data_IF_157683635245
#
_entry.id   IF_157683635245
#
_cell.length_a   1.000
_cell.length_b   1.000
_cell.length_c   1.000
_cell.angle_alpha   90.00
_cell.angle_beta   90.00
_cell.angle_gamma   90.00
#
_symmetry.space_group_name_H-M   'P 1'
#
loop_
_entity.id
_entity.type
_entity.pdbx_description
1 polymer ?
#
# COMPACT_ATOMS: atom_id res chain seq x y z
N UNK A 1 3.26 72.65 39.87
CA UNK A 1 2.66 72.36 38.51
C UNK A 1 3.24 71.12 38.20
N UNK A 2 2.33 70.25 37.71
CA UNK A 2 2.14 69.83 36.32
C UNK A 2 2.96 68.40 36.50
N UNK A 3 2.99 67.35 36.67
CA UNK A 3 2.90 66.34 35.44
C UNK A 3 3.86 65.81 34.30
N UNK A 4 4.85 64.36 34.18
CA UNK A 4 3.63 63.57 33.58
C UNK A 4 4.18 62.56 33.56
N UNK A 5 3.72 61.16 34.68
CA UNK A 5 4.00 59.42 34.12
C UNK A 5 3.67 59.10 33.24
N UNK A 6 4.54 58.15 32.32
CA UNK A 6 4.11 57.57 31.27
C UNK A 6 4.33 55.95 31.63
N UNK A 7 3.45 55.45 31.15
CA UNK A 7 3.00 53.81 30.87
C UNK A 7 4.16 52.29 30.81
N UNK A 8 3.74 51.85 31.50
CA UNK A 8 3.89 49.90 30.55
C UNK A 8 3.57 49.98 29.47
N UNK A 9 4.26 48.97 28.65
CA UNK A 9 3.46 47.82 27.84
C UNK A 9 4.01 46.86 27.90
N UNK A 10 3.45 45.84 28.00
CA UNK A 10 3.71 44.41 28.00
C UNK A 10 3.30 43.90 26.58
N UNK A 11 4.25 43.42 25.82
CA UNK A 11 3.73 42.81 24.47
C UNK A 11 4.10 41.28 25.04
N UNK A 12 3.13 40.56 25.01
CA UNK A 12 3.01 39.09 25.01
C UNK A 12 2.45 38.89 23.32
N UNK A 13 3.10 38.28 22.45
CA UNK A 13 3.11 38.31 21.11
C UNK A 13 4.43 37.56 20.67
N UNK A 14 4.80 36.15 20.88
CA UNK A 14 5.93 35.62 20.02
C UNK A 14 5.01 35.32 19.03
N UNK A 15 5.28 36.14 17.89
CA UNK A 15 4.49 35.35 16.67
C UNK A 15 5.30 34.06 16.16
N UNK A 16 4.23 33.15 15.99
CA UNK A 16 4.79 31.52 15.34
C UNK A 16 4.98 31.73 14.13
N UNK A 17 6.44 32.48 13.65
CA UNK A 17 7.33 32.11 12.25
C UNK A 17 6.81 31.25 11.80
N UNK A 18 6.64 31.09 10.84
CA UNK A 18 6.23 29.50 10.63
C UNK A 18 7.80 28.77 10.16
N UNK A 19 7.79 28.02 10.76
CA UNK A 19 8.99 27.47 10.77
C UNK A 19 9.33 26.48 9.52
N UNK A 20 10.14 26.73 8.59
CA UNK A 20 10.60 26.47 7.15
C UNK A 20 10.67 24.86 7.01
N UNK A 21 10.62 24.11 8.01
CA UNK A 21 10.45 22.99 7.84
C UNK A 21 9.75 21.86 8.88
N UNK A 22 8.53 21.93 8.59
CA UNK A 22 7.70 20.78 9.22
C UNK A 22 7.00 20.27 8.17
N UNK A 23 6.72 19.24 9.08
CA UNK A 23 6.50 18.02 8.21
C UNK A 23 6.98 16.91 8.66
N UNK A 24 6.85 15.64 7.94
CA UNK A 24 7.54 13.99 8.38
C UNK A 24 8.59 13.94 7.23
N UNK A 25 9.69 13.39 7.56
CA UNK A 25 11.15 12.99 6.54
C UNK A 25 10.25 11.86 5.54
N UNK A 26 9.87 11.67 4.42
CA UNK A 26 9.46 11.09 3.72
C UNK A 26 10.01 10.35 2.93
N UNK A 27 10.82 8.80 2.99
CA UNK A 27 11.60 8.13 2.16
C UNK A 27 10.33 6.99 1.20
N UNK A 28 10.91 7.33 -0.19
CA UNK A 28 10.28 6.76 -1.18
C UNK A 28 10.63 5.45 -1.45
N UNK A 29 10.30 4.72 -1.84
CA UNK A 29 10.55 3.31 -2.15
C UNK A 29 10.12 2.78 -3.48
N UNK A 30 10.93 2.45 -4.40
CA UNK A 30 10.07 1.04 -5.82
C UNK A 30 9.79 -0.24 -4.26
N UNK A 31 8.86 -0.74 -4.86
CA UNK A 31 8.66 -1.61 -4.54
C UNK A 31 7.78 -1.73 -2.98
N UNK A 32 6.87 -2.81 -2.96
CA UNK A 32 5.78 -2.97 -1.35
C UNK A 32 7.00 -3.06 -0.29
N UNK A 33 7.88 -3.58 -0.38
CA UNK A 33 8.79 -4.16 1.52
C UNK A 33 10.20 -2.89 1.07
N UNK A 34 9.93 -2.10 0.63
CA UNK A 34 11.22 -0.87 0.54
C UNK A 34 12.38 -1.16 -0.11
N UNK A 35 12.53 -2.57 -1.32
CA UNK A 35 13.23 -2.73 -2.07
C UNK A 35 14.40 -1.72 -2.56
N UNK A 36 14.19 -0.48 -3.38
CA UNK A 36 14.78 0.45 -3.45
C UNK A 36 14.39 2.28 -3.17
N UNK A 37 15.64 2.77 -2.83
CA UNK A 37 15.14 4.11 -2.26
C UNK A 37 15.00 5.00 -3.63
N UNK A 38 13.99 5.77 -4.11
CA UNK A 38 14.14 6.46 -5.09
C UNK A 38 14.46 7.72 -4.69
N UNK A 39 13.26 8.12 -3.48
CA UNK A 39 13.94 9.97 -3.09
C UNK A 39 13.74 10.10 -1.58
N UNK A 40 13.66 11.41 -1.39
CA UNK A 40 13.18 11.81 -0.15
C UNK A 40 12.43 13.36 -0.15
N UNK A 41 11.73 13.30 0.73
CA UNK A 41 10.47 14.43 0.59
C UNK A 41 10.55 14.97 2.04
N UNK A 42 10.34 16.24 2.44
CA UNK A 42 9.78 17.17 3.69
C UNK A 42 8.14 16.74 3.39
N UNK A 43 7.22 15.69 3.93
CA UNK A 43 5.96 16.33 3.73
C UNK A 43 5.23 16.82 4.86
N UNK A 44 4.53 17.74 4.71
CA UNK A 44 3.87 18.90 5.75
C UNK A 44 3.17 17.93 6.39
N UNK A 45 2.16 17.08 5.78
CA UNK A 45 1.22 15.88 6.52
C UNK A 45 1.18 14.41 5.80
N UNK A 46 0.78 13.46 6.57
CA UNK A 46 0.60 12.46 5.85
C UNK A 46 -0.78 12.46 5.24
N UNK A 47 -1.26 13.19 4.15
CA UNK A 47 -2.63 13.04 3.11
C UNK A 47 -2.58 13.30 1.95
N UNK A 48 -2.66 12.02 1.08
CA UNK A 48 -1.97 11.86 -0.10
C UNK A 48 -3.36 10.97 -0.59
N UNK A 49 -3.37 11.03 -1.91
CA UNK A 49 -4.04 10.57 -2.99
C UNK A 49 -3.71 10.46 -4.48
N UNK A 50 -3.18 9.33 -4.29
CA UNK A 50 -2.29 9.22 -5.86
C UNK A 50 -2.94 8.75 -6.88
N UNK A 51 -2.67 8.63 -7.83
CA UNK A 51 -3.49 7.93 -8.93
C UNK A 51 -2.50 8.51 -10.22
N UNK A 52 -2.89 7.97 -11.02
CA UNK A 52 -2.75 7.83 -12.57
C UNK A 52 -2.16 9.36 -12.75
N UNK A 53 -2.34 10.37 -12.94
CA UNK A 53 -2.36 11.87 -12.91
C UNK A 53 -1.41 12.24 -11.39
N UNK A 54 -1.72 12.18 -10.27
CA UNK A 54 -1.37 12.14 -9.30
C UNK A 54 0.09 11.25 -8.25
N UNK A 55 1.15 11.43 -9.06
CA UNK A 55 2.50 10.26 -8.49
C UNK A 55 3.03 10.55 -7.34
N UNK A 56 3.23 9.88 -6.47
CA UNK A 56 3.97 9.95 -5.01
C UNK A 56 5.18 11.18 -5.21
N UNK A 57 5.87 10.48 -6.13
CA UNK A 57 7.16 10.94 -6.59
C UNK A 57 7.63 11.26 -8.12
N UNK A 58 8.68 11.79 -8.57
CA UNK A 58 8.84 11.73 -9.55
C UNK A 58 10.37 10.48 -9.83
N UNK A 59 10.15 9.46 -10.91
CA UNK A 59 10.57 7.88 -10.31
C UNK A 59 10.11 7.56 -10.06
N UNK A 60 8.64 7.17 -9.27
CA UNK A 60 7.96 6.32 -8.93
C UNK A 60 6.55 6.26 -9.94
N UNK A 61 6.34 4.85 -10.07
CA UNK A 61 4.98 5.06 -11.07
C UNK A 61 3.64 4.86 -9.85
N UNK A 62 2.33 5.15 -10.42
CA UNK A 62 1.24 4.49 -9.53
C UNK A 62 1.30 3.81 -9.13
N UNK A 63 2.03 2.41 -8.72
CA UNK A 63 1.89 1.06 -8.89
C UNK A 63 3.07 0.92 -8.28
N UNK A 64 3.55 -0.53 -7.12
CA UNK A 64 4.35 -0.97 -6.63
C UNK A 64 5.23 -0.08 -5.88
N UNK A 65 4.65 0.73 -4.78
CA UNK A 65 6.06 1.50 -4.27
C UNK A 65 5.30 1.43 -2.56
N UNK A 66 6.50 1.84 -1.84
CA UNK A 66 6.14 2.06 -0.52
C UNK A 66 7.16 2.97 0.24
N UNK A 67 6.30 3.61 1.21
CA UNK A 67 6.87 5.01 1.87
C UNK A 67 7.28 5.14 2.92
N UNK A 68 8.38 5.16 3.88
CA UNK A 68 8.55 5.53 4.90
C UNK A 68 8.47 6.93 5.61
N UNK A 69 7.54 7.16 6.33
CA UNK A 69 7.66 8.67 7.06
C UNK A 69 8.07 8.94 8.34
N UNK A 70 9.39 9.48 8.85
CA UNK A 70 9.51 9.31 10.12
C UNK A 70 9.61 10.91 10.59
N UNK A 71 9.58 10.92 11.76
CA UNK A 71 9.97 12.60 12.77
C UNK A 71 9.24 12.54 13.96
N UNK A 72 9.51 13.47 14.20
CA UNK A 72 7.94 13.89 15.50
C UNK A 72 7.19 14.54 15.21
N UNK A 73 6.37 14.09 17.06
CA UNK A 73 4.81 14.45 16.85
C UNK A 73 4.98 15.23 18.43
N UNK A 74 4.23 16.21 18.03
CA UNK A 74 4.28 16.70 19.57
C UNK A 74 2.86 17.20 19.85
N UNK A 75 2.80 16.71 21.14
CA UNK A 75 1.56 16.12 22.22
C UNK A 75 0.88 17.57 22.60
N UNK A 76 -0.10 17.93 22.45
CA UNK A 76 -0.54 19.59 23.00
C UNK A 76 -0.89 19.42 24.51
N UNK A 77 -1.39 18.15 24.81
CA UNK A 77 -2.27 18.02 26.15
C UNK A 77 -1.99 15.89 26.46
N UNK A 78 -1.84 16.01 27.52
CA UNK A 78 -2.05 14.61 28.71
C UNK A 78 -3.29 13.76 28.53
N UNK A 79 -2.95 12.63 27.84
CA UNK A 79 -3.91 12.01 27.70
C UNK A 79 -4.53 10.89 27.06
N UNK A 80 -5.93 10.00 26.58
CA UNK A 80 -5.82 9.04 25.84
C UNK A 80 -5.98 9.60 24.35
N UNK A 81 -4.77 8.97 23.49
CA UNK A 81 -4.70 9.65 21.82
C UNK A 81 -5.22 8.38 20.70
N UNK A 82 -6.03 7.88 20.08
CA UNK A 82 -6.28 6.87 19.09
C UNK A 82 -5.79 7.63 17.95
N UNK A 83 -5.05 6.88 17.41
CA UNK A 83 -4.62 6.75 16.12
C UNK A 83 -4.88 5.71 14.73
N UNK A 84 -5.26 6.63 13.38
CA UNK A 84 -6.01 5.96 12.25
C UNK A 84 -5.73 6.36 11.36
N UNK A 85 -5.46 5.29 10.14
CA UNK A 85 -5.47 5.62 8.59
C UNK A 85 -6.44 5.31 7.87
N UNK A 86 -6.02 6.10 6.62
CA UNK A 86 -7.03 5.09 5.27
C UNK A 86 -5.74 4.94 4.54
N UNK A 87 -5.33 3.81 4.14
CA UNK A 87 -4.93 2.85 3.45
C UNK A 87 -5.55 2.12 2.53
N UNK A 88 -4.65 2.30 0.84
CA UNK A 88 -4.87 1.68 0.06
C UNK A 88 -3.63 1.59 -0.56
N UNK A 89 -2.60 0.42 -0.06
CA UNK A 89 -3.05 -0.95 0.45
C UNK A 89 -3.21 -0.71 1.88
N UNK A 90 -1.36 -0.94 2.28
CA UNK A 90 -1.23 -1.65 3.63
C UNK A 90 -0.54 -0.36 4.38
N UNK A 91 -0.53 -0.59 5.84
CA UNK A 91 0.18 0.65 6.80
C UNK A 91 0.44 -0.18 8.12
N UNK A 92 1.39 0.71 8.53
CA UNK A 92 1.69 0.78 10.05
C UNK A 92 2.15 2.24 10.36
N UNK A 93 1.59 2.06 11.50
CA UNK A 93 2.19 2.99 12.58
C UNK A 93 2.93 3.10 13.93
N UNK A 94 3.86 3.83 14.65
CA UNK A 94 4.53 3.58 15.48
C UNK A 94 4.75 5.20 16.58
N UNK A 95 3.90 5.33 17.41
CA UNK A 95 3.95 6.28 18.15
C UNK A 95 4.59 6.24 20.15
N UNK A 96 5.56 6.88 19.66
CA UNK A 96 6.96 6.67 20.96
C UNK A 96 7.16 5.27 20.94
N UNK A 97 7.69 4.66 19.31
CA UNK A 97 8.18 2.98 19.54
C UNK A 97 6.97 2.10 19.69
N UNK A 98 6.21 2.62 20.47
CA UNK A 98 4.60 1.42 20.24
C UNK A 98 3.61 1.34 18.98
N UNK A 99 3.63 0.31 18.86
CA UNK A 99 2.94 -0.20 16.97
C UNK A 99 1.15 0.44 17.50
N UNK A 100 0.58 1.31 16.90
CA UNK A 100 -0.45 1.71 17.26
C UNK A 100 -1.79 1.07 16.37
N UNK A 101 -0.85 0.98 14.91
CA UNK A 101 -2.10 0.33 14.02
C UNK A 101 -1.03 -0.24 13.41
N UNK A 102 -1.50 -1.74 12.68
CA UNK A 102 -0.82 -2.74 11.89
C UNK A 102 -2.08 -3.28 10.98
N UNK A 103 -1.58 -2.75 9.59
CA UNK A 103 -2.60 -3.23 8.73
C UNK A 103 -1.60 -3.57 7.45
N UNK A 104 -0.52 -4.19 7.73
CA UNK A 104 0.21 -4.15 6.39
C UNK A 104 0.04 -5.24 5.38
N UNK A 105 -1.08 -6.34 5.78
CA UNK A 105 -1.51 -7.14 5.05
C UNK A 105 -2.37 -6.86 4.46
N UNK A 106 -3.21 -6.35 5.19
CA UNK A 106 -4.46 -5.73 4.43
C UNK A 106 -4.70 -5.36 3.01
N UNK A 107 -4.70 -5.83 2.31
CA UNK A 107 -5.09 -5.73 0.38
C UNK A 107 -6.46 -4.63 0.16
N UNK A 108 -6.28 -4.04 -0.14
CA UNK A 108 -7.94 -3.37 -0.51
C UNK A 108 -8.85 -4.01 -1.74
N UNK A 109 -9.52 -4.17 -0.68
CA UNK A 109 -11.19 -5.20 -1.51
C UNK A 109 -11.15 -5.04 -2.84
N UNK A 110 -11.66 -5.59 -3.71
CA UNK A 110 -11.80 -5.73 -4.91
C UNK A 110 -13.63 -5.13 -4.90
N UNK A 111 -13.38 -3.73 -5.23
CA UNK A 111 -14.56 -3.17 -5.47
C UNK A 111 -14.66 -1.99 -4.79
N UNK A 112 -14.73 -0.97 -5.40
CA UNK A 112 -15.44 0.27 -5.66
C UNK A 112 -15.58 1.30 -4.21
N UNK A 113 -14.43 1.28 -3.69
CA UNK A 113 -14.37 2.72 -2.51
C UNK A 113 -13.10 2.15 -1.88
N UNK A 114 -12.73 3.19 -1.69
CA UNK A 114 -11.48 4.01 -0.98
C UNK A 114 -11.85 3.20 0.23
N UNK A 115 -11.33 2.02 0.59
CA UNK A 115 -11.23 0.67 2.05
C UNK A 115 -10.66 2.14 3.00
N UNK A 116 -11.60 2.44 4.04
CA UNK A 116 -11.37 2.86 5.49
C UNK A 116 -10.73 2.36 6.05
N UNK A 117 -9.44 1.67 6.11
CA UNK A 117 -8.97 0.77 7.71
C UNK A 117 -8.77 1.69 8.30
N UNK A 118 -9.82 1.36 9.67
CA UNK A 118 -10.19 1.69 11.16
C UNK A 118 -9.20 0.55 11.11
N UNK A 119 -7.52 0.45 11.45
CA UNK A 119 -6.74 -0.82 11.58
C UNK A 119 -5.99 -0.49 13.06
N UNK A 120 -7.09 -0.52 14.11
CA UNK A 120 -6.62 -0.70 15.43
C UNK A 120 -7.35 -1.21 16.28
N UNK A 121 -7.57 -1.72 17.18
CA UNK A 121 -8.62 -2.32 18.25
C UNK A 121 -9.17 -1.27 19.21
N UNK A 122 -8.96 -0.21 18.81
CA UNK A 122 -9.48 1.04 20.06
C UNK A 122 -8.10 1.41 20.51
N UNK A 123 -6.85 0.75 20.29
CA UNK A 123 -5.51 0.84 20.94
C UNK A 123 -4.97 2.37 21.12
N UNK A 124 -5.53 2.51 22.13
CA UNK A 124 -5.46 4.33 22.99
C UNK A 124 -4.10 3.97 23.60
N UNK A 125 -3.28 4.90 22.92
CA UNK A 125 -2.13 5.36 23.55
C UNK A 125 -2.29 6.55 24.92
N UNK A 126 -1.51 6.29 25.63
CA UNK A 126 -1.33 7.62 27.08
C UNK A 126 -0.29 8.19 26.20
N UNK A 127 -0.35 9.51 26.04
CA UNK A 127 0.78 10.33 25.69
C UNK A 127 1.09 11.07 26.73
N UNK A 128 1.99 11.44 27.19
CA UNK A 128 2.32 13.00 28.02
C UNK A 128 2.49 13.93 27.07
N UNK A 129 1.86 15.02 27.80
CA UNK A 129 1.40 16.18 26.82
C UNK A 129 2.86 17.43 27.22
N UNK A 130 2.45 18.17 26.39
CA UNK A 130 3.46 19.00 25.99
C UNK A 130 4.78 19.27 25.83
N UNK A 131 5.38 17.92 24.76
CA UNK A 131 6.45 17.49 24.38
C UNK A 131 6.17 16.59 22.88
N UNK A 132 7.49 16.48 22.54
CA UNK A 132 7.26 15.80 21.02
C UNK A 132 7.60 14.60 21.29
N UNK A 133 7.23 13.38 20.54
CA UNK A 133 7.33 12.15 20.56
C UNK A 133 7.43 11.72 19.16
N UNK A 134 8.17 10.23 19.17
CA UNK A 134 8.70 10.37 18.13
C UNK A 134 7.63 9.19 17.53
N UNK A 135 7.85 9.54 15.49
CA UNK A 135 6.46 9.19 14.81
C UNK A 135 7.35 8.27 13.96
N UNK A 136 6.52 6.76 13.62
CA UNK A 136 7.19 6.51 12.38
C UNK A 136 5.83 5.91 11.73
N UNK A 137 5.26 6.53 10.60
CA UNK A 137 4.51 5.48 9.51
C UNK A 137 5.04 5.02 8.36
N UNK A 138 4.67 3.40 8.20
CA UNK A 138 5.00 3.04 7.12
C UNK A 138 3.60 2.36 5.75
N UNK A 139 3.51 2.89 4.48
CA UNK A 139 2.88 2.45 3.91
C UNK A 139 3.23 1.63 3.04
N UNK A 140 2.64 0.54 2.24
CA UNK A 140 2.34 0.19 0.66
C UNK A 140 1.62 0.31 0.00
N UNK A 141 2.07 0.86 -1.36
CA UNK A 141 0.93 0.44 -2.52
C UNK A 141 1.19 -0.57 -3.06
N UNK A 142 0.57 -1.66 -3.34
CA UNK A 142 0.63 -2.58 -4.59
C UNK A 142 0.40 -2.01 -6.32
N UNK A 143 -1.07 -2.19 -6.24
CA UNK A 143 -1.29 -1.68 -7.25
C UNK A 143 -2.89 -0.90 -7.17
N UNK A 144 -2.79 0.01 -8.64
CA UNK A 144 -4.02 1.21 -8.80
C UNK A 144 -3.76 1.83 -8.13
N UNK A 145 -5.34 2.90 -7.51
CA UNK A 145 -5.19 3.88 -6.81
C UNK A 145 -4.35 4.00 -5.47
N UNK A 146 -3.49 4.83 -4.84
CA UNK A 146 -2.91 5.01 -3.59
C UNK A 146 -3.75 5.71 -2.62
N UNK A 147 -4.31 5.79 -1.23
CA UNK A 147 -4.64 6.87 -0.89
C UNK A 147 -4.01 6.45 0.42
N UNK A 148 -3.43 7.18 0.94
CA UNK A 148 -2.76 7.65 2.37
C UNK A 148 -2.53 8.69 3.48
N UNK A 149 -3.93 8.19 4.09
CA UNK A 149 -3.94 9.71 4.85
C UNK A 149 -3.93 9.36 6.42
N UNK A 150 -3.20 10.15 7.30
CA UNK A 150 -3.34 9.64 8.71
C UNK A 150 -4.41 10.85 9.81
N UNK A 151 -4.61 10.42 11.01
CA UNK A 151 -5.49 10.77 11.42
C UNK A 151 -4.98 10.25 12.62
N UNK A 152 -5.81 11.51 13.84
CA UNK A 152 -5.55 11.13 15.45
C UNK A 152 -6.81 11.61 16.41
N UNK A 153 -7.08 11.39 16.91
CA UNK A 153 -8.35 12.01 18.53
C UNK A 153 -7.36 12.19 19.02
N UNK A 154 -7.83 13.33 19.61
CA UNK A 154 -7.23 13.74 20.60
C UNK A 154 -7.89 13.13 21.92
N UNK A 155 -7.53 13.56 23.36
CA UNK A 155 -8.13 13.53 24.54
C UNK A 155 -9.44 14.60 24.71
N UNK A 156 -9.55 16.02 24.15
CA UNK A 156 -10.52 16.50 23.95
C UNK A 156 -11.35 15.85 23.10
N UNK A 157 -11.10 15.62 21.90
CA UNK A 157 -12.23 14.85 21.08
C UNK A 157 -12.72 13.76 21.45
N UNK A 158 -12.01 13.26 22.14
CA UNK A 158 -13.08 11.77 23.15
C UNK A 158 -13.46 12.39 24.34
N UNK A 159 -13.50 13.46 25.18
CA UNK A 159 -14.45 13.82 25.58
C UNK A 159 -15.41 14.43 25.45
N UNK A 160 -15.27 15.02 24.14
CA UNK A 160 -16.87 14.96 23.27
C UNK A 160 -17.70 14.15 22.58
N UNK A 161 -17.15 13.01 22.33
CA UNK A 161 -17.61 12.04 21.82
C UNK A 161 -18.89 11.00 22.88
N UNK A 162 -19.10 11.92 23.72
CA UNK A 162 -19.77 11.11 24.98
C UNK A 162 -21.62 11.16 24.37
N UNK A 163 -21.66 12.09 23.27
CA UNK A 163 -23.24 11.97 22.71
C UNK A 163 -23.34 11.90 20.89
N UNK A 164 -22.32 11.20 20.40
CA UNK A 164 -22.56 11.05 19.08
C UNK A 164 -22.17 10.12 18.16
N UNK A 165 -22.88 9.28 17.16
CA UNK A 165 -22.61 8.07 16.56
C UNK A 165 -21.62 8.30 15.50
N UNK A 166 -20.64 9.03 15.41
CA UNK A 166 -19.54 9.73 14.58
C UNK A 166 -18.11 9.79 15.11
N UNK A 167 -17.06 8.78 14.20
CA UNK A 167 -15.93 9.06 14.49
C UNK A 167 -15.13 10.30 14.16
N UNK A 168 -14.99 11.30 14.99
CA UNK A 168 -14.50 12.58 14.97
C UNK A 168 -12.98 12.80 14.82
N UNK A 169 -12.28 11.96 13.88
CA UNK A 169 -10.84 11.74 13.55
C UNK A 169 -10.80 13.12 12.62
N UNK A 170 -9.11 13.70 13.10
CA UNK A 170 -8.70 14.51 12.14
C UNK A 170 -7.39 14.58 12.16
N UNK A 171 -6.67 14.83 10.40
CA UNK A 171 -6.10 14.57 9.95
C UNK A 171 -4.39 15.24 10.80
N UNK A 172 -3.58 15.00 10.90
CA UNK A 172 -2.58 15.95 11.91
C UNK A 172 -2.06 16.93 11.36
N UNK A 173 -2.17 18.14 11.99
CA UNK A 173 -1.81 19.38 11.09
C UNK A 173 -0.31 19.43 11.11
N UNK A 174 0.22 19.89 10.28
CA UNK A 174 1.99 19.93 10.01
C UNK A 174 2.10 20.80 11.20
N UNK A 175 2.04 21.96 12.07
CA UNK A 175 1.98 22.39 13.49
C UNK A 175 2.65 21.54 14.19
N UNK A 176 2.19 20.52 13.80
CA UNK A 176 2.88 18.93 15.22
C UNK A 176 3.61 18.34 14.89
N UNK A 177 3.72 18.43 13.51
CA UNK A 177 4.72 17.29 12.49
C UNK A 177 6.35 18.80 12.54
N UNK A 178 7.80 17.26 12.77
CA UNK A 178 9.13 17.83 12.84
C UNK A 178 9.52 16.81 12.03
N UNK A 179 10.29 17.11 10.99
CA UNK A 179 11.09 16.18 10.23
C UNK A 179 12.56 15.68 11.04
N UNK A 180 12.60 16.74 12.03
CA UNK A 180 14.06 16.72 12.98
C UNK A 180 13.87 15.91 14.44
N UNK A 181 14.72 15.56 15.36
CA UNK A 181 14.76 15.51 16.66
C UNK A 181 14.63 17.03 17.19
N UNK A 182 13.41 16.81 17.78
CA UNK A 182 13.14 18.21 19.17
C UNK A 182 13.99 17.48 20.22
N UNK A 183 13.62 16.11 19.97
CA UNK A 183 13.78 15.70 21.31
C UNK A 183 15.60 15.92 21.50
N UNK A 184 16.07 16.39 22.97
CA UNK A 184 17.34 16.18 22.67
C UNK A 184 17.74 14.49 23.38
N UNK A 185 18.80 14.03 22.25
CA UNK A 185 19.89 13.17 22.45
C UNK A 185 19.92 12.19 23.67
N UNK A 186 19.29 11.49 24.10
CA UNK A 186 19.38 10.97 25.21
C UNK A 186 21.15 10.27 24.77
N UNK A 187 22.48 10.75 24.98
CA UNK A 187 23.49 10.64 25.22
C UNK A 187 23.52 8.88 25.52
N UNK A 188 23.32 7.65 25.04
CA UNK A 188 24.19 6.77 25.24
C UNK A 188 25.30 6.41 23.97
N UNK A 189 26.29 6.02 25.25
CA UNK A 189 27.55 6.67 24.72
C UNK A 189 28.06 5.44 24.09
N UNK A 190 28.99 5.79 22.77
CA UNK A 190 30.00 4.77 21.98
C UNK A 190 29.88 3.46 21.60
N UNK A 191 29.63 3.61 20.11
CA UNK A 191 31.01 3.17 19.14
C UNK A 191 31.43 3.87 18.02
N UNK A 192 32.33 4.26 17.42
CA UNK A 192 33.22 4.46 16.34
C UNK A 192 32.53 4.17 14.95
N UNK A 193 32.80 5.11 14.25
CA UNK A 193 32.64 4.75 12.60
C UNK A 193 33.54 4.06 12.26
N UNK A 194 34.03 3.26 11.36
CA UNK A 194 34.83 3.81 9.90
C UNK A 194 34.39 3.86 9.03
N UNK A 195 35.12 4.73 8.12
CA UNK A 195 34.54 5.36 6.65
C UNK A 195 35.48 4.81 5.71
N UNK A 196 34.80 3.78 4.23
CA UNK A 196 36.02 3.81 3.04
C UNK A 196 34.90 4.70 2.53
N UNK A 197 36.11 5.17 1.55
CA UNK A 197 35.81 6.63 0.26
C UNK A 197 35.37 5.66 -0.68
N UNK A 198 34.53 6.43 -1.46
CA UNK A 198 34.45 6.24 -3.08
C UNK A 198 35.32 7.25 -4.20
N UNK A 199 35.11 6.66 -5.36
CA UNK A 199 35.11 7.35 -6.67
C UNK A 199 35.38 6.16 -7.88
N UNK A 200 35.06 6.82 -9.50
CA UNK A 200 33.98 7.05 -9.63
C UNK A 200 33.28 6.01 -11.26
N UNK A 201 31.95 6.43 -11.72
CA UNK A 201 31.19 6.56 -12.52
C UNK A 201 31.73 6.03 -14.16
N UNK A 202 30.99 5.27 -14.84
CA UNK A 202 30.92 5.56 -16.01
C UNK A 202 29.40 5.42 -16.28
N UNK A 203 28.03 6.24 -16.92
CA UNK A 203 27.94 6.72 -18.23
C UNK A 203 27.51 5.62 -19.04
N UNK A 204 25.73 5.71 -19.64
CA UNK A 204 25.31 5.22 -20.73
C UNK A 204 23.59 5.98 -20.73
N UNK A 205 23.60 7.28 -21.79
CA UNK A 205 21.99 7.29 -22.14
C UNK A 205 21.47 5.90 -22.81
N UNK A 206 20.30 6.17 -23.42
CA UNK A 206 18.97 7.07 -23.51
C UNK A 206 17.95 6.01 -23.72
N UNK A 207 16.54 6.80 -23.38
CA UNK A 207 15.67 7.40 -24.00
C UNK A 207 14.66 6.71 -25.64
N UNK A 208 13.96 6.21 -25.20
CA UNK A 208 12.44 6.70 -26.30
C UNK A 208 11.04 5.44 -26.20
N UNK A 209 10.21 6.56 -25.23
CA UNK A 209 8.96 7.17 -26.06
C UNK A 209 7.89 5.86 -26.33
N UNK A 210 6.79 5.92 -26.54
CA UNK A 210 5.64 5.32 -26.55
C UNK A 210 4.81 4.52 -27.69
N UNK A 211 4.54 3.58 -27.76
CA UNK A 211 3.26 2.70 -28.75
C UNK A 211 2.37 2.80 -28.15
N UNK A 212 1.04 3.42 -29.14
CA UNK A 212 0.22 3.18 -29.65
C UNK A 212 -1.07 2.09 -29.35
N UNK A 213 -2.21 2.48 -28.73
CA UNK A 213 -2.89 1.24 -28.51
C UNK A 213 -3.70 1.29 -29.95
N UNK A 214 -4.14 -0.29 -30.51
CA UNK A 214 -5.07 -0.79 -31.40
C UNK A 214 -5.66 -1.38 -30.02
N UNK A 215 -6.87 -0.94 -29.78
CA UNK A 215 -8.35 -1.32 -29.53
C UNK A 215 -8.64 -2.83 -30.55
N UNK A 216 -8.02 -4.25 -29.39
CA UNK A 216 -9.10 -4.92 -30.74
C UNK A 216 -10.24 -5.63 -29.29
N UNK A 217 -11.34 -5.73 -29.69
CA UNK A 217 -12.53 -6.14 -29.05
C UNK A 217 -12.24 -7.36 -29.24
N UNK A 218 -12.24 -8.63 -28.99
CA UNK A 218 -12.17 -9.69 -29.44
C UNK A 218 -14.22 -10.20 -29.43
N UNK A 219 -14.54 -9.98 -31.23
CA UNK A 219 -16.06 -10.53 -30.84
C UNK A 219 -16.19 -12.17 -30.77
N UNK A 220 -17.27 -12.35 -30.34
CA UNK A 220 -17.28 -13.67 -29.25
C UNK A 220 -17.38 -14.58 -30.47
N UNK A 221 -16.68 -15.52 -29.70
CA UNK A 221 -16.07 -16.87 -30.57
C UNK A 221 -17.08 -17.98 -29.53
N UNK A 222 -17.93 -18.58 -30.40
CA UNK A 222 -18.17 -19.87 -30.26
C UNK A 222 -17.79 -20.64 -28.88
N UNK A 223 -18.84 -21.16 -28.39
CA UNK A 223 -19.12 -22.36 -27.07
C UNK A 223 -18.06 -23.61 -27.09
N UNK A 224 -17.09 -23.98 -26.21
CA UNK A 224 -16.97 -25.24 -25.70
C UNK A 224 -17.65 -25.65 -24.02
N UNK A 225 -17.69 -26.46 -23.74
CA UNK A 225 -18.68 -27.08 -22.74
C UNK A 225 -17.23 -27.17 -21.34
N UNK A 226 -18.35 -26.44 -20.81
CA UNK A 226 -17.60 -26.37 -18.80
C UNK A 226 -16.64 -27.19 -18.70
N UNK A 227 -15.23 -27.32 -18.95
CA UNK A 227 -14.25 -28.29 -18.05
C UNK A 227 -14.81 -28.36 -17.00
N UNK A 228 -14.97 -29.76 -16.99
CA UNK A 228 -14.70 -30.18 -15.31
C UNK A 228 -13.12 -29.99 -14.83
N UNK A 229 -13.63 -29.17 -13.55
CA UNK A 229 -12.38 -28.73 -13.33
C UNK A 229 -11.70 -30.55 -12.42
N UNK A 230 -11.42 -31.15 -13.24
CA UNK A 230 -10.01 -32.82 -12.26
C UNK A 230 -9.34 -32.04 -12.00
N UNK A 231 -9.06 -32.34 -10.53
CA UNK A 231 -7.88 -31.74 -9.87
C UNK A 231 -7.46 -33.69 -9.70
N UNK A 232 -5.76 -34.18 -10.33
CA UNK A 232 -5.65 -34.66 -10.20
C UNK A 232 -3.89 -34.13 -9.28
N UNK A 233 -3.64 -35.10 -8.37
CA UNK A 233 -2.20 -34.71 -7.48
C UNK A 233 -1.08 -34.58 -8.70
N UNK A 234 -0.08 -33.53 -8.69
CA UNK A 234 0.41 -33.06 -9.59
C UNK A 234 0.52 -32.40 -10.82
N UNK A 235 -0.65 -32.47 -11.60
CA UNK A 235 -1.45 -31.94 -12.94
C UNK A 235 -1.97 -30.54 -12.26
N UNK A 236 -0.92 -29.56 -13.57
CA UNK A 236 -1.62 -28.54 -13.51
C UNK A 236 -3.04 -28.23 -14.58
N UNK A 237 -3.74 -27.63 -14.26
CA UNK A 237 -5.34 -26.78 -14.73
C UNK A 237 -4.64 -25.81 -15.58
N UNK A 238 -5.14 -25.19 -16.81
CA UNK A 238 -5.27 -24.05 -17.23
C UNK A 238 -6.88 -23.69 -16.82
N UNK A 239 -6.90 -22.25 -16.27
CA UNK A 239 -7.97 -21.72 -15.74
C UNK A 239 -8.44 -20.71 -17.29
N UNK A 240 -8.70 -21.42 -18.31
CA UNK A 240 -8.47 -20.81 -19.59
C UNK A 240 -9.83 -19.79 -19.49
N UNK A 241 -10.79 -19.57 -19.31
CA UNK A 241 -11.85 -18.82 -19.09
C UNK A 241 -11.99 -17.35 -17.63
N UNK A 242 -10.81 -18.01 -16.95
CA UNK A 242 -10.67 -16.98 -15.92
C UNK A 242 -9.83 -15.72 -16.14
N UNK A 243 -10.35 -14.64 -16.47
CA UNK A 243 -10.44 -13.43 -17.58
C UNK A 243 -9.83 -11.83 -16.28
N UNK A 244 -8.85 -11.57 -16.14
CA UNK A 244 -9.03 -10.29 -16.29
C UNK A 244 -8.79 -8.60 -16.80
N UNK A 245 -9.08 -7.86 -15.89
CA UNK A 245 -9.30 -6.26 -16.82
C UNK A 245 -8.38 -5.98 -17.56
N UNK A 246 -7.94 -5.58 -18.49
CA UNK A 246 -6.28 -5.06 -19.14
C UNK A 246 -5.74 -4.54 -17.96
N UNK A 247 -4.46 -4.59 -17.87
CA UNK A 247 -3.31 -4.26 -16.96
C UNK A 247 -4.10 -4.28 -15.49
N UNK A 248 -4.92 -4.98 -15.22
CA UNK A 248 -5.32 -5.07 -13.83
C UNK A 248 -5.21 -6.61 -13.54
N UNK A 249 -5.81 -6.60 -11.94
CA UNK A 249 -6.27 -8.23 -11.64
C UNK A 249 -7.85 -8.09 -10.87
N UNK A 250 -8.28 -7.18 -11.42
CA UNK A 250 -10.27 -7.07 -11.29
C UNK A 250 -10.93 -8.42 -12.21
N UNK A 251 -11.00 -9.45 -11.69
CA UNK A 251 -11.93 -10.77 -12.29
C UNK A 251 -12.94 -10.33 -13.29
N UNK A 252 -12.79 -10.61 -14.37
CA UNK A 252 -14.22 -9.84 -15.01
C UNK A 252 -15.20 -10.85 -14.80
N UNK A 253 -16.79 -10.67 -14.93
CA UNK A 253 -18.06 -11.00 -14.88
C UNK A 253 -17.58 -12.97 -15.69
N UNK A 254 -17.39 -13.12 -16.89
CA UNK A 254 -17.13 -14.51 -17.37
C UNK A 254 -16.24 -15.16 -16.09
N UNK A 255 -15.55 -15.07 -15.38
CA UNK A 255 -14.67 -15.91 -14.86
C UNK A 255 -15.19 -16.42 -13.53
N UNK A 256 -16.72 -15.81 -13.29
CA UNK A 256 -17.42 -16.42 -11.72
C UNK A 256 -17.79 -17.79 -12.55
N UNK A 257 -18.52 -18.15 -13.53
CA UNK A 257 -18.66 -19.46 -13.58
C UNK A 257 -17.55 -20.52 -13.42
N UNK A 258 -16.20 -20.28 -13.66
CA UNK A 258 -15.11 -21.56 -13.73
C UNK A 258 -14.99 -21.26 -12.17
N UNK A 259 -15.03 -19.93 -11.79
CA UNK A 259 -14.23 -20.05 -10.67
C UNK A 259 -15.39 -21.05 -9.49
N UNK A 260 -16.29 -20.49 -9.55
CA UNK A 260 -17.84 -21.58 -8.73
C UNK A 260 -17.31 -23.14 -9.01
N UNK A 261 -17.37 -23.46 -10.18
CA UNK A 261 -16.85 -24.93 -10.35
C UNK A 261 -15.48 -25.39 -9.33
N UNK A 262 -14.51 -24.91 -9.69
CA UNK A 262 -13.55 -24.82 -8.95
C UNK A 262 -13.84 -25.02 -7.37
N UNK A 263 -14.59 -23.68 -6.92
CA UNK A 263 -15.40 -24.47 -5.66
C UNK A 263 -15.80 -25.53 -5.03
N UNK A 264 -16.85 -25.91 -6.16
CA UNK A 264 -17.40 -27.00 -5.86
C UNK A 264 -16.84 -28.06 -5.85
N UNK A 265 -15.13 -28.26 -6.61
CA UNK A 265 -14.81 -28.80 -6.93
C UNK A 265 -13.58 -29.47 -5.17
N UNK A 266 -13.48 -28.34 -4.75
CA UNK A 266 -12.86 -28.04 -3.53
C UNK A 266 -13.18 -28.74 -2.53
N UNK A 267 -14.68 -28.33 -2.36
CA UNK A 267 -15.59 -28.82 -1.42
C UNK A 267 -15.57 -30.34 -1.11
N UNK A 268 -15.58 -30.77 -2.76
CA UNK A 268 -16.22 -32.27 -2.36
C UNK A 268 -14.52 -33.16 -2.43
N UNK A 269 -13.73 -32.60 -2.13
CA UNK A 269 -12.41 -32.77 -1.59
C UNK A 269 -11.79 -32.39 -0.29
N UNK A 270 -12.26 -31.87 1.08
CA UNK A 270 -11.73 -30.98 1.53
C UNK A 270 -10.46 -31.09 2.16
N UNK A 271 -9.28 -31.87 1.95
CA UNK A 271 -8.11 -32.06 1.93
C UNK A 271 -7.24 -31.80 0.93
N UNK A 272 -7.86 -31.41 -0.15
CA UNK A 272 -6.66 -31.12 -1.57
C UNK A 272 -6.30 -29.86 -1.22
N UNK A 273 -5.09 -29.52 -1.07
CA UNK A 273 -4.57 -28.18 -0.93
C UNK A 273 -4.37 -27.87 -3.52
N UNK A 274 -3.90 -26.48 -3.10
CA UNK A 274 -3.44 -25.87 -4.23
C UNK A 274 -2.65 -24.99 -4.18
N UNK A 275 -1.61 -25.28 -5.57
CA UNK A 275 -1.51 -23.72 -5.82
C UNK A 275 -1.79 -23.00 -7.19
N UNK A 276 -2.13 -21.72 -6.79
CA UNK A 276 -2.34 -20.79 -8.04
C UNK A 276 -1.38 -19.92 -8.27
N UNK A 277 -1.46 -19.99 -9.12
CA UNK A 277 -0.25 -19.43 -10.12
C UNK A 277 -0.71 -18.57 -11.39
N UNK A 278 -0.40 -17.07 -11.35
CA UNK A 278 -0.76 -16.37 -12.37
C UNK A 278 0.50 -16.19 -13.07
N UNK A 279 0.15 -15.97 -14.49
CA UNK A 279 1.31 -15.43 -15.40
C UNK A 279 0.67 -14.39 -15.90
N UNK A 280 1.57 -13.93 -16.72
CA UNK A 280 1.52 -12.72 -17.77
C UNK A 280 2.00 -12.73 -19.37
N UNK A 281 2.30 -12.14 -20.59
CA UNK A 281 3.06 -12.12 -21.67
C UNK A 281 4.45 -11.59 -21.42
N UNK A 282 5.19 -10.82 -22.32
CA UNK A 282 6.48 -10.50 -22.16
C UNK A 282 5.91 -8.93 -22.05
N UNK A 283 5.01 -8.43 -22.18
CA UNK A 283 4.65 -6.67 -22.82
C UNK A 283 4.67 -5.99 -21.18
N UNK A 284 5.93 -4.83 -21.56
CA UNK A 284 5.91 -4.13 -19.59
C UNK A 284 6.60 -4.74 -19.09
N UNK A 285 7.30 -3.96 -18.09
CA UNK A 285 8.30 -4.03 -16.85
C UNK A 285 7.98 -5.45 -16.49
N UNK A 286 9.19 -5.91 -16.31
CA UNK A 286 9.25 -7.78 -16.22
C UNK A 286 8.86 -8.00 -14.32
N UNK A 287 9.23 -6.75 -13.95
CA UNK A 287 8.91 -6.97 -12.16
C UNK A 287 7.42 -6.19 -11.59
N UNK A 288 6.83 -5.45 -12.55
CA UNK A 288 5.20 -5.43 -12.14
C UNK A 288 4.63 -6.45 -13.15
N UNK A 289 4.88 -7.40 -13.58
CA UNK A 289 4.15 -8.51 -14.45
C UNK A 289 4.49 -9.80 -13.03
N UNK A 290 5.46 -9.97 -12.84
CA UNK A 290 5.17 -10.67 -11.80
C UNK A 290 4.49 -10.29 -10.76
N UNK A 291 4.75 -9.18 -9.64
CA UNK A 291 3.59 -8.91 -8.98
C UNK A 291 1.95 -8.86 -9.24
N UNK A 292 1.57 -8.45 -10.71
CA UNK A 292 0.47 -8.24 -11.28
C UNK A 292 0.19 -9.90 -11.60
N UNK A 293 0.75 -11.14 -11.85
CA UNK A 293 0.35 -12.16 -11.55
C UNK A 293 -0.05 -12.70 -10.84
N UNK A 294 1.12 -12.43 -9.70
CA UNK A 294 1.00 -12.96 -7.71
C UNK A 294 -0.77 -12.36 -7.34
N UNK A 295 -1.21 -10.81 -7.96
CA UNK A 295 -2.08 -10.36 -7.51
C UNK A 295 -2.93 -11.22 -8.14
N UNK A 296 -3.27 -11.48 -9.77
CA UNK A 296 -3.99 -12.19 -10.26
C UNK A 296 -4.39 -13.48 -9.50
N UNK A 297 -3.57 -14.42 -8.93
CA UNK A 297 -3.52 -15.44 -8.17
C UNK A 297 -4.36 -15.63 -6.91
N UNK A 298 -3.49 -14.24 -6.13
CA UNK A 298 -4.46 -13.74 -4.97
C UNK A 298 -6.01 -13.59 -4.77
N UNK A 299 -6.36 -13.08 -6.14
CA UNK A 299 -7.78 -12.62 -6.51
C UNK A 299 -8.31 -13.65 -7.03
N UNK A 300 -7.71 -14.46 -6.97
CA UNK A 300 -8.51 -16.08 -7.61
C UNK A 300 -8.92 -16.72 -5.91
N UNK A 301 -7.76 -16.34 -5.02
CA UNK A 301 -7.96 -17.27 -4.20
C UNK A 301 -8.71 -16.69 -2.96
N UNK A 302 -8.67 -15.36 -2.82
CA UNK A 302 -9.89 -14.44 -2.51
C UNK A 302 -11.11 -14.64 -2.64
N UNK A 303 -11.46 -14.89 -4.08
CA UNK A 303 -12.42 -15.58 -4.51
C UNK A 303 -13.07 -16.56 -3.68
N UNK A 304 -12.25 -17.40 -3.74
CA UNK A 304 -12.58 -18.90 -2.80
C UNK A 304 -12.98 -19.53 -1.97
N UNK A 305 -11.94 -18.56 -0.57
CA UNK A 305 -11.57 -18.42 0.12
C UNK A 305 -13.25 -17.40 0.66
N UNK A 306 -13.46 -16.60 0.13
CA UNK A 306 -15.14 -16.06 0.46
C UNK A 306 -16.22 -16.73 0.20
N UNK A 307 -16.13 -18.08 -0.24
CA UNK A 307 -16.69 -19.44 -0.80
C UNK A 307 -16.61 -20.66 0.36
N UNK A 308 -15.75 -20.54 0.93
CA UNK A 308 -15.56 -21.10 1.98
C UNK A 308 -14.60 -22.15 1.89
N UNK A 309 -13.64 -21.90 1.22
CA UNK A 309 -12.43 -22.73 0.77
C UNK A 309 -11.46 -22.27 1.84
N UNK A 310 -10.91 -23.00 3.48
CA UNK A 310 -10.07 -22.76 4.09
C UNK A 310 -8.60 -22.86 3.52
N UNK A 311 -8.06 -20.81 3.69
CA UNK A 311 -7.09 -20.43 3.48
C UNK A 311 -5.69 -21.61 3.21
N UNK A 312 -5.58 -22.42 4.17
CA UNK A 312 -4.51 -23.10 4.51
C UNK A 312 -4.07 -24.23 2.94
N UNK A 313 -5.25 -24.44 2.48
CA UNK A 313 -5.49 -24.98 1.23
C UNK A 313 -4.89 -24.52 -0.05
N UNK A 314 -4.87 -23.38 0.17
CA UNK A 314 -4.43 -22.25 -1.13
C UNK A 314 -3.06 -21.55 -0.85
N UNK A 315 -2.22 -22.21 -1.73
CA UNK A 315 -0.94 -20.96 -1.88
C UNK A 315 -0.74 -20.91 -3.53
N UNK A 316 -0.66 -19.36 -2.94
CA UNK A 316 -0.70 -18.18 -4.25
C UNK A 316 0.90 -18.20 -4.74
N UNK A 317 1.02 -17.81 -6.03
CA UNK A 317 2.11 -17.65 -6.95
C UNK A 317 2.22 -16.84 -8.10
N UNK A 318 3.22 -16.00 -8.24
CA UNK A 318 2.80 -14.54 -9.15
C UNK A 318 4.47 -15.30 -10.28
N UNK A 319 4.26 -15.74 -11.24
CA UNK A 319 5.39 -16.05 -12.25
C UNK A 319 5.57 -15.10 -13.33
N UNK A 320 4.86 -14.04 -13.59
CA UNK A 320 4.96 -13.00 -14.59
C UNK A 320 5.33 -13.64 -15.84
N UNK A 321 5.80 -12.87 -16.75
CA UNK A 321 6.23 -13.36 -18.28
C UNK A 321 7.33 -14.32 -18.26
N UNK A 322 8.14 -15.15 -17.22
CA UNK A 322 8.60 -15.95 -16.64
C UNK A 322 8.85 -17.63 -17.18
N UNK A 323 7.65 -17.96 -17.05
CA UNK A 323 7.11 -19.26 -17.87
C UNK A 323 5.94 -19.40 -19.07
N UNK A 324 6.57 -18.50 -20.16
CA UNK A 324 5.56 -18.86 -21.18
C UNK A 324 5.45 -20.34 -21.79
N UNK A 325 3.86 -20.36 -22.11
CA UNK A 325 3.35 -21.88 -22.83
C UNK A 325 3.29 -21.31 -24.25
N UNK A 326 3.05 -20.11 -24.65
CA UNK A 326 3.01 -19.85 -26.14
C UNK A 326 3.82 -19.06 -26.57
N UNK A 327 4.51 -18.33 -28.36
CA UNK A 327 5.07 -17.59 -28.52
C UNK A 327 4.44 -16.27 -28.29
N UNK A 328 5.52 -15.48 -27.87
CA UNK A 328 5.63 -14.00 -27.57
C UNK A 328 5.44 -12.85 -28.57
N UNK A 329 5.61 -13.76 -29.74
CA UNK A 329 5.94 -12.78 -30.66
C UNK A 329 4.67 -12.19 -31.57
N UNK A 330 3.58 -12.88 -31.44
CA UNK A 330 2.22 -12.82 -32.02
C UNK A 330 0.85 -12.76 -30.77
N UNK A 331 -0.06 -11.86 -30.99
CA UNK A 331 -1.32 -11.29 -29.91
C UNK A 331 -1.36 -12.41 -29.52
N UNK A 332 -1.76 -13.20 -30.51
CA UNK A 332 -3.15 -14.79 -30.34
C UNK A 332 -2.03 -15.59 -29.54
N UNK A 333 -0.87 -15.63 -29.68
CA UNK A 333 -0.11 -16.27 -29.14
C UNK A 333 -0.07 -16.17 -27.28
N UNK A 334 0.79 -14.83 -27.39
CA UNK A 334 0.81 -13.85 -26.20
C UNK A 334 -0.57 -13.64 -25.28
N UNK A 335 -1.66 -13.94 -25.65
CA UNK A 335 -3.18 -13.77 -25.01
C UNK A 335 -2.73 -15.77 -24.22
N UNK A 336 -2.09 -16.58 -24.57
CA UNK A 336 -2.47 -17.92 -24.15
C UNK A 336 -1.77 -17.78 -22.53
N UNK A 337 -0.33 -16.62 -22.73
CA UNK A 337 0.74 -16.43 -22.04
C UNK A 337 0.12 -15.84 -20.53
N UNK A 338 -1.09 -15.07 -20.94
CA UNK A 338 -1.65 -14.48 -19.64
C UNK A 338 -3.13 -15.39 -19.33
N UNK A 339 -2.76 -16.29 -18.53
CA UNK A 339 -3.33 -17.51 -17.51
C UNK A 339 -3.18 -17.34 -15.96
N UNK A 340 -4.41 -18.00 -15.66
CA UNK A 340 -3.78 -18.66 -14.57
C UNK A 340 -4.17 -20.31 -14.47
N UNK A 341 -3.00 -20.91 -13.90
CA UNK A 341 -3.06 -22.21 -13.80
C UNK A 341 -3.73 -22.52 -11.95
N UNK A 342 -3.76 -23.95 -11.92
CA UNK A 342 -4.26 -24.53 -10.78
C UNK A 342 -3.32 -25.86 -10.35
N UNK A 343 -2.53 -25.87 -9.50
CA UNK A 343 -1.63 -26.93 -9.46
C UNK A 343 -2.34 -27.93 -8.23
N UNK A 344 -3.10 -29.04 -8.34
CA UNK A 344 -3.17 -30.07 -7.19
C UNK A 344 -2.05 -30.59 -6.35
N UNK A 345 -1.83 -30.49 -5.24
CA UNK A 345 -0.82 -30.20 -4.34
C UNK A 345 -0.73 -32.39 -3.39
#
# INVERSE_FOLDING_TARGET
MKRIASFIFLLVGSYLQAQPNQGLLGEYFYGDKFDKKVATRIDKQINFHWDQHNKPINGLGENYFSVRWTGQLYIPEAGMYYFSVTADDGAKIWVNGVLTVDAWEQSGHPKTRTTEYVTGPRNRTYLPGKQWVDIKVEYKNAWAKADMVLYWETPYDIKSDLGSQGLFRKIIPAKYLSPQSKTPPIISASSRQSSIQRKPALSGKASAKPSTNPTVNPAPGTSTPIETVRLEKGKTIILQQVQFAQSSYVLLPESFPTLDRLVTTLKEKPSQRIEISGHTDNVGDARLNITLSEYRAKQVANYLTKRGIPVDQIDTKGYGGQRPIANNNQENERAKNRRVEILAL
#
